data_IF_240595249551
#
_entry.id   IF_240595249551
#
_cell.length_a   1.000
_cell.length_b   1.000
_cell.length_c   1.000
_cell.angle_alpha   90.00
_cell.angle_beta   90.00
_cell.angle_gamma   90.00
#
_symmetry.space_group_name_H-M   'P 1'
#
loop_
_entity.id
_entity.type
_entity.pdbx_description
1 polymer ?
#
# COMPACT_ATOMS: atom_id res chain seq x y z
N UNK A 1 23.06 4.28 -3.56
CA UNK A 1 22.63 3.06 -2.51
C UNK A 1 21.48 2.72 -2.40
N UNK A 2 20.26 1.45 -2.37
CA UNK A 2 19.16 1.52 -2.26
C UNK A 2 18.95 1.75 -1.13
N UNK A 3 17.58 2.30 -0.77
CA UNK A 3 17.17 2.91 0.45
C UNK A 3 15.94 1.96 0.75
N UNK A 4 16.20 1.92 2.07
CA UNK A 4 15.42 0.75 2.61
C UNK A 4 14.48 0.60 3.47
N UNK A 5 13.37 0.56 3.67
CA UNK A 5 12.27 0.46 5.16
C UNK A 5 12.59 -1.33 5.31
N UNK A 6 12.64 -0.89 6.37
CA UNK A 6 12.40 -2.16 7.41
C UNK A 6 11.48 -2.01 8.13
N UNK A 7 10.27 -2.71 8.47
CA UNK A 7 9.34 -2.85 9.73
C UNK A 7 9.38 -4.30 10.25
N UNK A 8 8.93 -3.64 11.80
CA UNK A 8 8.62 -4.91 12.51
C UNK A 8 8.00 -4.57 13.85
N UNK A 9 7.17 -5.87 14.30
CA UNK A 9 6.34 -5.94 14.73
C UNK A 9 4.72 -6.01 14.18
N UNK A 10 3.48 -5.37 15.15
CA UNK A 10 2.49 -5.51 14.73
C UNK A 10 1.92 -3.83 14.53
N UNK A 11 1.16 -3.60 13.79
CA UNK A 11 0.47 -2.50 13.38
C UNK A 11 -0.86 -2.21 12.69
N UNK A 12 -1.68 -1.59 13.31
CA UNK A 12 -2.73 -1.48 13.13
C UNK A 12 -2.82 -0.09 12.46
N UNK A 13 -3.31 -0.15 10.63
CA UNK A 13 -2.93 1.11 10.21
C UNK A 13 -4.12 1.29 9.63
N UNK A 14 -4.28 2.48 9.36
CA UNK A 14 -4.99 3.34 8.51
C UNK A 14 -5.14 3.79 6.84
N UNK A 15 -5.90 3.14 6.45
CA UNK A 15 -5.64 3.54 4.91
C UNK A 15 -5.82 4.81 4.48
N UNK A 16 -4.68 5.64 3.59
CA UNK A 16 -4.69 6.85 2.91
C UNK A 16 -6.06 6.64 2.03
N UNK A 17 -7.14 7.79 2.74
CA UNK A 17 -8.43 8.06 2.35
C UNK A 17 -8.36 8.54 0.69
N UNK A 18 -7.26 9.73 0.41
CA UNK A 18 -6.76 10.42 -1.08
C UNK A 18 -5.88 10.17 -1.25
N UNK A 19 -5.22 9.56 -2.68
CA UNK A 19 -4.11 9.42 -2.95
C UNK A 19 -4.07 10.67 -3.93
N UNK A 20 -2.66 10.77 -3.87
CA UNK A 20 -2.45 12.06 -4.77
C UNK A 20 -1.80 11.57 -5.93
N UNK A 21 -2.81 12.01 -7.36
CA UNK A 21 -2.28 11.55 -8.90
C UNK A 21 -0.40 11.66 -8.96
N UNK A 22 -0.32 10.39 -9.39
CA UNK A 22 1.17 10.62 -9.53
C UNK A 22 2.41 10.36 -8.36
N UNK A 23 1.86 10.34 -7.10
CA UNK A 23 2.45 10.14 -6.03
C UNK A 23 2.91 8.85 -6.08
N UNK A 24 4.17 8.48 -5.41
CA UNK A 24 4.09 6.53 -5.01
C UNK A 24 3.58 6.48 -3.57
N UNK A 25 3.17 5.62 -3.53
CA UNK A 25 2.55 4.72 -2.50
C UNK A 25 3.30 3.46 -1.69
N UNK A 26 2.90 3.22 -0.46
CA UNK A 26 2.95 2.18 0.18
C UNK A 26 2.05 1.13 0.75
N UNK A 27 1.70 0.19 0.14
CA UNK A 27 0.12 -0.78 0.36
C UNK A 27 0.44 -2.09 0.22
N UNK A 28 -1.04 -2.00 -0.01
CA UNK A 28 -1.32 -3.88 0.08
C UNK A 28 -2.35 -4.28 -1.44
N UNK A 29 -2.45 -4.83 -1.74
CA UNK A 29 -3.42 -5.49 -2.40
C UNK A 29 -4.66 -6.13 -1.71
N UNK A 30 -5.84 -4.99 -1.34
CA UNK A 30 -6.76 -6.45 -0.59
C UNK A 30 -7.23 -7.55 -1.05
N UNK A 31 -6.97 -9.00 -0.36
CA UNK A 31 -7.08 -10.10 -0.31
C UNK A 31 -8.59 -10.54 -0.85
N UNK A 32 -9.85 -9.87 -0.32
CA UNK A 32 -11.05 -9.41 -1.10
C UNK A 32 -11.53 -9.12 -2.49
N UNK A 33 -11.01 -7.81 -2.63
CA UNK A 33 -11.35 -6.93 -3.97
C UNK A 33 -10.55 -7.17 -4.87
N UNK A 34 -9.23 -7.32 -4.39
CA UNK A 34 -7.84 -6.99 -5.05
C UNK A 34 -7.29 -5.96 -5.25
N UNK A 35 -8.16 -5.16 -5.16
CA UNK A 35 -7.99 -3.68 -5.28
C UNK A 35 -6.53 -2.89 -4.37
N UNK A 36 -5.86 -2.26 -4.54
CA UNK A 36 -4.59 -1.76 -4.15
C UNK A 36 -4.74 -0.70 -3.33
N UNK A 37 -4.61 -0.40 -2.00
CA UNK A 37 -5.00 0.78 -1.20
C UNK A 37 -3.43 0.82 -0.60
N UNK A 38 -2.97 2.20 -0.22
CA UNK A 38 -1.97 2.44 0.42
C UNK A 38 -2.18 3.00 2.02
N UNK A 39 -0.98 2.54 2.58
CA UNK A 39 -1.47 2.50 3.95
C UNK A 39 -0.01 4.33 4.37
N UNK A 40 0.80 3.93 3.61
CA UNK A 40 1.75 5.49 3.87
C UNK A 40 1.93 5.69 2.52
N UNK A 41 2.69 7.17 2.59
CA UNK A 41 3.24 7.98 1.23
C UNK A 41 4.77 7.53 1.14
N UNK A 42 5.26 6.47 -0.25
CA UNK A 42 6.53 6.57 -0.76
C UNK A 42 7.83 7.89 -0.39
N UNK A 43 8.65 8.00 0.55
CA UNK A 43 8.97 8.98 0.64
C UNK A 43 10.25 9.44 -0.14
N UNK A 44 10.51 8.62 -1.19
CA UNK A 44 11.64 8.68 -2.38
C UNK A 44 10.93 9.35 -3.69
N UNK A 45 9.68 8.91 -3.88
CA UNK A 45 8.80 9.24 -5.15
C UNK A 45 9.47 8.02 -6.30
N UNK A 46 10.48 7.37 -6.00
CA UNK A 46 11.27 6.17 -7.19
C UNK A 46 10.49 5.02 -7.15
N UNK A 47 9.46 4.60 -5.76
CA UNK A 47 9.07 3.40 -6.45
C UNK A 47 9.87 2.16 -5.89
N UNK A 48 11.57 2.88 -5.50
CA UNK A 48 12.07 1.61 -5.68
C UNK A 48 13.01 1.93 -4.27
N UNK A 49 11.97 1.49 -3.16
CA UNK A 49 12.46 1.36 -1.53
C UNK A 49 12.55 -0.25 -1.78
N UNK A 50 13.44 -0.74 -0.89
CA UNK A 50 13.49 -1.98 -0.79
C UNK A 50 12.48 -1.95 0.88
N UNK A 51 11.47 -2.29 0.32
CA UNK A 51 10.56 -3.15 2.07
C UNK A 51 11.22 -4.63 2.23
N UNK A 52 11.15 -4.50 3.42
CA UNK A 52 11.78 -5.61 4.31
C UNK A 52 11.22 -6.02 5.52
N UNK A 53 11.29 -6.83 6.28
CA UNK A 53 11.01 -7.47 7.85
C UNK A 53 10.09 -8.21 7.98
N UNK A 54 9.82 -8.28 9.22
CA UNK A 54 9.27 -8.91 9.89
C UNK A 54 7.60 -8.72 10.73
N UNK A 55 7.39 -7.73 10.00
CA UNK A 55 5.92 -6.73 10.87
C UNK A 55 4.51 -7.32 9.92
N UNK A 56 3.68 -7.21 10.63
CA UNK A 56 2.23 -7.84 10.30
C UNK A 56 1.10 -6.49 10.74
N UNK A 57 0.31 -5.97 9.48
CA UNK A 57 -0.37 -4.98 9.15
C UNK A 57 -1.77 -5.03 9.15
N UNK A 58 -2.56 -4.91 10.03
CA UNK A 58 -4.28 -4.78 9.88
C UNK A 58 -4.34 -3.61 9.41
N UNK A 59 -5.58 -3.96 8.46
CA UNK A 59 -5.36 -2.48 7.36
C UNK A 59 -7.11 -3.12 7.29
N UNK A 60 -8.27 -2.23 7.51
CA UNK A 60 -9.51 -2.36 6.04
C UNK A 60 -9.11 -1.53 4.84
N UNK A 61 -9.89 -2.33 4.02
CA UNK A 61 -9.45 -1.73 2.70
C UNK A 61 -10.71 -0.53 2.85
N UNK A 62 -10.75 0.31 2.21
CA UNK A 62 -11.43 1.64 1.50
C UNK A 62 -12.22 1.29 0.54
N UNK A 63 -12.54 0.22 -0.25
CA UNK A 63 -12.84 0.18 -1.25
C UNK A 63 -14.51 -0.79 -0.63
N UNK A 64 -13.86 -2.33 -0.09
CA UNK A 64 -14.85 -3.01 0.37
C UNK A 64 -15.26 -3.68 1.82
N UNK A 65 -14.33 -2.51 2.37
CA UNK A 65 -14.67 -2.16 3.97
C UNK A 65 -13.95 -3.80 4.84
N UNK A 66 -13.53 -4.01 3.79
CA UNK A 66 -12.97 -5.75 4.48
C UNK A 66 -11.46 -5.75 5.17
N UNK A 67 -11.54 -6.29 6.35
CA UNK A 67 -10.51 -5.95 7.38
C UNK A 67 -10.12 -7.27 6.87
N UNK A 68 -8.17 -7.65 7.22
CA UNK A 68 -7.16 -8.29 6.94
C UNK A 68 -5.56 -8.13 7.45
N UNK A 69 -4.92 -9.04 7.71
CA UNK A 69 -3.61 -8.75 7.79
C UNK A 69 -2.94 -9.17 6.86
N UNK A 70 -2.15 -8.21 7.25
CA UNK A 70 -0.81 -8.31 5.80
C UNK A 70 0.32 -8.52 6.06
N UNK A 71 1.46 -9.06 5.78
CA UNK A 71 2.73 -9.15 6.52
C UNK A 71 3.64 -8.35 5.40
N UNK A 72 4.87 -7.73 6.07
CA UNK A 72 5.57 -6.99 5.23
C UNK A 72 5.76 -7.42 4.07
N UNK A 73 6.45 -8.91 3.36
CA UNK A 73 6.48 -9.28 2.28
C UNK A 73 5.17 -9.27 1.22
N UNK A 74 4.19 -8.69 1.87
CA UNK A 74 2.83 -8.49 0.92
C UNK A 74 3.14 -7.00 0.84
N UNK A 75 3.86 -6.11 1.13
CA UNK A 75 3.54 -4.90 0.78
C UNK A 75 3.76 -4.52 -0.84
N UNK A 76 3.46 -3.77 -1.03
CA UNK A 76 3.81 -3.31 -2.46
C UNK A 76 3.72 -1.38 -2.67
N UNK A 77 4.63 -1.39 -3.99
CA UNK A 77 5.23 0.17 -4.54
C UNK A 77 4.27 0.08 -5.12
N UNK A 78 3.41 1.34 -5.58
CA UNK A 78 2.77 1.59 -6.69
C UNK A 78 2.27 3.03 -6.69
N UNK A 79 2.89 3.68 -8.16
CA UNK A 79 1.65 4.85 -8.31
C UNK A 79 0.62 5.00 -8.19
N UNK A 80 -0.18 5.87 -7.71
CA UNK A 80 -1.49 6.43 -8.13
C UNK A 80 -1.56 6.89 -9.65
N UNK A 81 -2.32 6.22 -10.46
CA UNK A 81 -2.49 6.95 -11.83
C UNK A 81 -3.38 8.02 -11.63
N UNK A 82 -2.74 9.57 -11.92
CA UNK A 82 -4.01 10.22 -12.71
C UNK A 82 -5.16 9.47 -13.38
N UNK A 83 -6.38 9.40 -12.25
CA UNK A 83 -7.65 9.15 -12.56
C UNK A 83 -7.74 8.84 -14.07
N UNK A 84 -7.43 7.36 -14.31
CA UNK A 84 -8.08 6.68 -15.73
C UNK A 84 -9.30 6.07 -15.26
N UNK A 85 -10.40 6.22 -16.01
CA UNK A 85 -11.76 6.15 -15.73
C UNK A 85 -11.93 4.54 -15.60
N UNK A 86 -12.41 3.99 -14.54
CA UNK A 86 -12.50 2.65 -14.04
C UNK A 86 -13.29 2.06 -15.74
N UNK A 87 -12.23 0.94 -15.94
CA UNK A 87 -12.78 0.27 -17.24
C UNK A 87 -13.93 -0.35 -16.74
N UNK A 88 -14.85 0.00 -17.44
CA UNK A 88 -16.45 -0.64 -17.32
C UNK A 88 -15.71 -1.75 -18.89
N UNK A 89 -15.43 -2.55 -18.86
CA UNK A 89 -15.44 -3.67 -20.05
C UNK A 89 -17.46 -4.28 -19.91
#
# INVERSE_FOLDING_TARGET
MPQGIQFTGAYEVSTLPALIPGNWYIGFACKQCRQHFAILNEPTGTGALELSGRATFSATCPNCEASGEYSASELVQFQTAQGGPMSTA
#
